data_IF_406772125339
#
_entry.id   IF_406772125339
#
_cell.length_a   1.000
_cell.length_b   1.000
_cell.length_c   1.000
_cell.angle_alpha   90.00
_cell.angle_beta   90.00
_cell.angle_gamma   90.00
#
_symmetry.space_group_name_H-M   'P 1'
#
loop_
_entity.id
_entity.type
_entity.pdbx_description
1 polymer ?
#
# COMPACT_ATOMS: atom_id res chain seq x y z
N UNK A 1 -12.59 35.57 -11.38
CA UNK A 1 -12.19 34.11 -10.96
C UNK A 1 -11.15 34.02 -10.14
N UNK A 2 -10.87 33.41 -9.35
CA UNK A 2 -9.76 33.54 -8.13
C UNK A 2 -8.84 32.13 -8.81
N UNK A 3 -7.87 32.55 -9.73
CA UNK A 3 -6.80 31.16 -9.64
C UNK A 3 -6.09 31.25 -8.02
N UNK A 4 -6.63 29.82 -7.87
CA UNK A 4 -5.86 29.41 -6.25
C UNK A 4 -4.29 28.95 -6.71
N UNK A 5 -3.68 29.33 -6.08
CA UNK A 5 -1.74 28.93 -6.47
C UNK A 5 -1.66 27.38 -6.78
N UNK A 6 -0.79 27.16 -7.11
CA UNK A 6 -0.64 25.16 -7.39
C UNK A 6 -0.40 24.70 -5.80
N UNK A 7 0.17 25.13 -4.90
CA UNK A 7 0.79 24.88 -3.63
C UNK A 7 -0.69 24.95 -2.82
N UNK A 8 -1.56 25.23 -2.92
CA UNK A 8 -3.20 24.95 -2.19
C UNK A 8 -3.34 23.61 -2.46
N UNK A 9 -3.58 23.24 -3.32
CA UNK A 9 -3.76 21.70 -4.21
C UNK A 9 -2.80 20.95 -3.65
N UNK A 10 -1.79 21.01 -3.90
CA UNK A 10 -0.68 19.91 -3.13
C UNK A 10 -0.67 19.96 -1.54
N UNK A 11 -0.89 20.81 -0.62
CA UNK A 11 -1.56 20.60 0.64
C UNK A 11 -2.80 19.87 0.89
N UNK A 12 -4.00 20.24 0.44
CA UNK A 12 -4.58 19.57 0.54
C UNK A 12 -5.02 18.02 -0.43
N UNK A 13 -4.34 18.03 -1.36
CA UNK A 13 -4.49 17.06 -2.14
C UNK A 13 -3.99 15.85 -1.25
N UNK A 14 -2.19 16.20 -0.97
CA UNK A 14 -1.90 15.34 0.42
C UNK A 14 -2.15 14.80 1.63
N UNK A 15 -2.98 15.97 2.17
CA UNK A 15 -3.59 15.17 3.01
C UNK A 15 -5.03 14.08 2.62
N UNK A 16 -5.86 14.35 2.04
CA UNK A 16 -7.03 13.58 1.33
C UNK A 16 -5.54 12.18 0.98
N UNK A 17 -4.96 12.17 0.36
CA UNK A 17 -4.21 11.16 -0.66
C UNK A 17 -4.03 10.14 0.44
N UNK A 18 -3.02 11.08 1.88
CA UNK A 18 -2.62 9.82 3.32
C UNK A 18 -3.81 9.94 3.64
N UNK A 19 -4.77 9.97 3.74
CA UNK A 19 -6.19 9.77 4.30
C UNK A 19 -6.58 8.68 3.78
N UNK A 20 -6.50 8.72 2.21
CA UNK A 20 -6.59 7.37 1.47
C UNK A 20 -5.53 6.16 1.56
N UNK A 21 -4.35 6.45 1.87
CA UNK A 21 -3.58 5.30 1.49
C UNK A 21 -3.99 4.54 3.00
N UNK A 22 -4.26 5.50 4.36
CA UNK A 22 -4.50 4.18 5.38
C UNK A 22 -5.87 3.94 5.53
N UNK A 23 -7.02 4.88 5.28
CA UNK A 23 -7.86 3.62 4.42
C UNK A 23 -7.82 2.45 3.18
N UNK A 24 -6.94 2.58 2.11
CA UNK A 24 -6.47 0.95 1.93
C UNK A 24 -5.97 -0.01 2.85
N UNK A 25 -4.92 0.58 3.54
CA UNK A 25 -4.34 -0.59 4.95
C UNK A 25 -5.13 -1.23 5.14
N UNK A 26 -6.10 -0.21 5.98
CA UNK A 26 -7.46 -0.77 6.96
C UNK A 26 -8.28 -1.52 6.28
N UNK A 27 -8.38 -1.49 4.49
CA UNK A 27 -9.40 -2.05 4.00
C UNK A 27 -8.52 -3.71 4.14
N UNK A 28 -7.36 -3.64 3.12
CA UNK A 28 -6.30 -4.76 3.30
C UNK A 28 -6.17 -5.42 4.48
N UNK A 29 -6.24 -4.76 5.83
CA UNK A 29 -6.11 -6.01 6.96
C UNK A 29 -7.17 -6.46 7.53
N UNK A 30 -8.69 -6.14 7.37
CA UNK A 30 -9.06 -7.48 7.00
C UNK A 30 -8.99 -9.21 6.60
N UNK A 31 -7.87 -9.04 5.78
CA UNK A 31 -7.48 -10.19 5.51
C UNK A 31 -7.61 -10.73 3.75
N UNK A 32 -7.49 -11.48 2.99
CA UNK A 32 -7.49 -11.87 1.67
C UNK A 32 -7.55 -10.82 0.44
N UNK A 33 -7.59 -11.35 -0.44
CA UNK A 33 -7.52 -10.47 -1.95
C UNK A 33 -8.59 -9.51 -1.69
N UNK A 34 -8.60 -8.29 -1.86
CA UNK A 34 -9.42 -7.35 -2.30
C UNK A 34 -9.18 -6.62 -4.09
N UNK A 35 -10.20 -6.72 -5.06
CA UNK A 35 -10.22 -6.35 -6.36
C UNK A 35 -9.70 -5.19 -6.35
N UNK A 36 -8.99 -4.35 -7.05
CA UNK A 36 -8.80 -3.12 -7.49
C UNK A 36 -10.14 -2.30 -7.76
N UNK A 37 -11.06 -2.85 -8.64
CA UNK A 37 -12.44 -2.01 -8.68
C UNK A 37 -13.00 -2.47 -7.59
N UNK A 38 -12.99 -3.12 -6.63
CA UNK A 38 -13.85 -2.80 -5.41
C UNK A 38 -13.11 -2.53 -4.17
N UNK A 39 -11.77 -1.83 -4.27
CA UNK A 39 -11.33 -0.69 -3.61
C UNK A 39 -11.58 0.42 -4.31
N UNK A 40 -11.30 0.62 -5.13
CA UNK A 40 -11.58 1.96 -6.12
C UNK A 40 -13.43 2.21 -5.40
N UNK A 41 -14.20 1.23 -5.52
CA UNK A 41 -15.97 1.44 -5.01
C UNK A 41 -15.86 2.25 -4.13
N UNK A 42 -14.90 1.48 -2.97
CA UNK A 42 -15.02 1.75 -1.40
C UNK A 42 -14.38 2.90 -1.11
N UNK A 43 -13.84 3.26 -1.85
CA UNK A 43 -12.78 4.81 -1.96
C UNK A 43 -13.39 5.99 -2.35
N UNK A 44 -14.57 5.54 -3.33
CA UNK A 44 -15.16 6.45 -4.34
C UNK A 44 -14.02 7.37 -5.42
N UNK A 45 -12.96 6.37 -5.57
CA UNK A 45 -11.84 7.24 -6.60
C UNK A 45 -11.69 6.28 -8.03
N UNK A 46 -10.94 6.57 -8.77
CA UNK A 46 -10.84 5.34 -10.06
C UNK A 46 -9.85 4.41 -9.95
N UNK A 47 -10.32 3.67 -10.33
CA UNK A 47 -8.84 2.37 -10.36
C UNK A 47 -7.66 2.93 -10.38
N UNK A 48 -7.09 3.88 -11.52
CA UNK A 48 -5.85 4.29 -11.66
C UNK A 48 -5.57 5.02 -10.61
N UNK A 49 -6.80 5.71 -10.01
CA UNK A 49 -6.19 6.32 -8.47
C UNK A 49 -5.39 5.26 -7.34
N UNK A 50 -6.11 4.05 -7.16
CA UNK A 50 -6.14 2.66 -6.44
C UNK A 50 -4.31 2.17 -7.06
N UNK A 51 -4.52 2.33 -7.87
CA UNK A 51 -3.19 1.79 -8.27
C UNK A 51 -2.05 2.58 -8.19
N UNK A 52 -1.84 3.82 -8.76
CA UNK A 52 -0.94 4.84 -8.18
C UNK A 52 -0.81 4.80 -7.19
N UNK A 53 -1.76 5.11 -5.99
CA UNK A 53 -1.71 5.05 -4.53
C UNK A 53 -0.91 3.79 -4.09
N UNK A 54 -1.02 2.31 -4.41
CA UNK A 54 -0.59 1.25 -4.39
C UNK A 54 0.88 1.43 -4.27
N UNK A 55 1.07 2.02 -5.50
CA UNK A 55 2.24 1.30 -6.12
C UNK A 55 3.14 2.20 -5.23
N UNK A 56 3.10 3.58 -4.95
CA UNK A 56 3.79 4.85 -4.08
C UNK A 56 3.62 4.10 -2.81
N UNK A 57 2.74 3.42 -2.19
CA UNK A 57 2.55 2.55 -0.87
C UNK A 57 3.88 1.79 -0.81
N UNK A 58 4.16 0.74 -1.90
CA UNK A 58 5.04 -0.59 -2.21
C UNK A 58 6.33 0.45 -2.84
N UNK A 59 6.46 1.48 -2.70
CA UNK A 59 7.47 2.27 -2.81
C UNK A 59 8.50 2.80 -1.71
N UNK A 60 7.36 2.99 -0.35
CA UNK A 60 7.95 3.59 0.46
C UNK A 60 7.97 2.10 2.03
N UNK A 61 7.97 0.92 1.38
CA UNK A 61 8.35 -0.62 1.39
C UNK A 61 6.98 -0.62 2.97
N UNK A 62 5.31 -0.87 2.29
CA UNK A 62 4.20 -1.05 3.01
C UNK A 62 4.03 -2.45 1.97
N UNK A 63 3.77 -3.49 2.94
CA UNK A 63 4.02 -4.89 2.87
C UNK A 63 2.77 -5.30 1.90
N UNK A 64 2.53 -4.68 0.71
CA UNK A 64 1.33 -5.08 0.13
C UNK A 64 1.29 -5.91 -1.33
N UNK A 65 1.07 -7.55 -1.27
CA UNK A 65 1.27 -8.08 -1.99
C UNK A 65 -0.20 -7.47 -3.67
N UNK A 66 0.12 -8.32 -4.80
CA UNK A 66 -0.41 -8.30 -5.53
C UNK A 66 -0.43 -9.94 -6.56
N UNK A 67 -1.87 -10.23 -6.59
CA UNK A 67 -2.42 -11.56 -7.42
C UNK A 67 -3.04 -10.92 -9.10
N UNK A 68 -2.29 -11.57 -10.00
CA UNK A 68 -3.20 -10.93 -11.20
C UNK A 68 -4.59 -11.44 -10.99
N UNK A 69 -5.34 -11.40 -11.41
CA UNK A 69 -6.79 -11.53 -11.64
C UNK A 69 -7.46 -11.43 -9.43
N UNK A 70 -7.32 -11.82 -8.51
CA UNK A 70 -7.19 -11.83 -7.12
C UNK A 70 -7.52 -10.44 -6.92
N UNK A 71 -6.40 -9.36 -7.13
CA UNK A 71 -6.18 -8.39 -6.78
C UNK A 71 -5.37 -7.98 -5.49
N UNK A 72 -4.99 -6.97 -4.54
CA UNK A 72 -4.91 -6.91 -3.48
C UNK A 72 -4.60 -7.64 -2.36
N UNK A 73 -3.61 -7.72 -1.55
CA UNK A 73 -3.87 -8.45 -0.12
C UNK A 73 -2.68 -7.48 0.85
N UNK A 74 -2.88 -7.56 2.19
CA UNK A 74 -1.51 -7.08 2.94
C UNK A 74 -0.73 -8.78 3.65
N UNK A 75 0.28 -8.60 3.20
CA UNK A 75 1.44 -9.98 3.08
C UNK A 75 1.74 -9.85 4.62
N UNK A 76 1.95 -10.51 5.61
CA UNK A 76 2.24 -10.58 6.62
C UNK A 76 3.63 -10.15 6.69
N UNK A 77 4.26 -9.21 7.54
CA UNK A 77 5.46 -8.45 7.54
C UNK A 77 6.23 -9.64 8.08
N UNK A 78 7.13 -10.61 6.97
CA UNK A 78 8.22 -11.62 7.49
C UNK A 78 8.62 -11.28 8.57
N UNK A 79 8.35 -11.55 10.18
CA UNK A 79 9.24 -11.10 10.82
C UNK A 79 10.84 -11.20 10.17
N UNK A 80 11.24 -10.63 10.28
CA UNK A 80 12.87 -10.04 9.86
C UNK A 80 13.55 -11.60 10.47
N UNK A 81 13.57 -13.10 9.49
CA UNK A 81 14.07 -14.08 9.78
C UNK A 81 15.54 -13.74 9.97
N UNK A 82 16.48 -14.32 11.50
CA UNK A 82 17.53 -13.83 11.72
C UNK A 82 18.20 -14.50 10.62
N UNK A 83 18.83 -14.20 9.49
CA UNK A 83 19.97 -15.26 8.88
C UNK A 83 20.45 -15.83 9.69
N UNK A 84 19.97 -17.62 9.94
CA UNK A 84 20.75 -18.71 10.28
C UNK A 84 21.57 -19.35 8.99
N UNK A 85 22.79 -18.13 9.53
CA UNK A 85 23.82 -18.37 8.56
C UNK A 85 24.71 -18.97 10.19
N UNK A 86 24.71 -19.91 10.18
CA UNK A 86 25.70 -21.49 10.11
C UNK A 86 26.71 -20.93 11.83
N UNK A 87 25.75 -21.45 13.07
CA UNK A 87 26.77 -22.33 13.85
C UNK A 87 27.22 -23.86 13.30
N UNK A 88 27.91 -23.72 12.35
CA UNK A 88 28.78 -25.30 11.63
C UNK A 88 29.94 -24.62 11.40
N UNK A 89 31.04 -24.32 11.97
CA UNK A 89 32.40 -24.95 11.75
C UNK A 89 32.82 -24.84 13.94
N UNK A 90 32.58 -26.24 14.16
CA UNK A 90 33.18 -26.39 15.73
C UNK A 90 34.52 -27.39 14.75
N UNK A 91 35.48 -26.81 14.84
CA UNK A 91 36.34 -27.44 14.83
C UNK A 91 37.27 -27.54 15.86
N UNK A 92 37.87 -27.77 16.62
CA UNK A 92 38.79 -29.48 16.61
C UNK A 92 40.40 -28.91 16.86
#
# INVERSE_FOLDING_TARGET
MRHLPRDIWLRENARARANRQRRIVEILSGGGFIRGDDLARALSVSKRTVYRDVEEMKDVGEPIGGAAGLGYALMPRRRRQRPMTEASHVNG
#
